data_IF_488642864028
#
_entry.id   IF_488642864028
#
_cell.length_a   1.000
_cell.length_b   1.000
_cell.length_c   1.000
_cell.angle_alpha   90.00
_cell.angle_beta   90.00
_cell.angle_gamma   90.00
#
_symmetry.space_group_name_H-M   'P 1'
#
loop_
_entity.id
_entity.type
_entity.pdbx_description
1 polymer ?
#
# COMPACT_ATOMS: atom_id res chain seq x y z
N UNK A 1 -25.82 21.79 -4.83
CA UNK A 1 -25.27 20.62 -4.74
C UNK A 1 -25.09 20.42 -6.61
N UNK A 2 -24.12 20.47 -6.96
CA UNK A 2 -23.62 19.98 -8.01
C UNK A 2 -23.67 18.53 -8.12
N UNK A 3 -24.91 17.62 -8.94
CA UNK A 3 -25.49 16.28 -9.09
C UNK A 3 -24.02 15.86 -9.66
N UNK A 4 -23.27 16.21 -10.58
CA UNK A 4 -21.83 15.42 -11.37
C UNK A 4 -21.30 15.62 -10.55
N UNK A 5 -20.61 16.16 -9.35
CA UNK A 5 -19.42 16.13 -8.65
C UNK A 5 -19.20 14.79 -8.52
N UNK A 6 -17.64 14.47 -9.02
CA UNK A 6 -16.79 13.54 -8.46
C UNK A 6 -16.06 13.73 -7.18
N UNK A 7 -16.00 12.48 -6.47
CA UNK A 7 -15.34 12.10 -5.14
C UNK A 7 -13.69 11.85 -5.73
N UNK A 8 -13.00 11.34 -4.93
CA UNK A 8 -11.71 11.78 -5.10
C UNK A 8 -11.38 9.95 -5.84
N UNK A 9 -12.28 8.97 -5.86
CA UNK A 9 -12.37 8.34 -7.25
C UNK A 9 -13.28 7.82 -7.73
N UNK A 10 -13.10 9.61 -8.13
CA UNK A 10 -14.11 9.70 -9.72
C UNK A 10 -14.95 9.31 -9.51
N UNK A 11 -15.81 8.67 -8.68
CA UNK A 11 -17.25 8.67 -8.63
C UNK A 11 -18.40 9.68 -8.46
N UNK A 12 -19.63 9.72 -9.16
CA UNK A 12 -20.36 10.37 -9.29
C UNK A 12 -21.55 10.30 -8.23
N UNK A 13 -22.42 10.61 -7.55
CA UNK A 13 -23.65 10.40 -6.88
C UNK A 13 -24.38 9.30 -7.47
N UNK A 14 -24.04 9.09 -9.11
CA UNK A 14 -25.01 8.11 -10.11
C UNK A 14 -24.41 6.95 -10.06
N UNK A 15 -22.89 7.08 -9.94
CA UNK A 15 -22.05 5.94 -9.60
C UNK A 15 -22.26 5.10 -8.77
N UNK A 16 -22.35 5.99 -7.37
CA UNK A 16 -22.33 5.33 -5.98
C UNK A 16 -23.77 4.64 -5.51
N UNK A 17 -25.03 5.36 -6.28
CA UNK A 17 -26.34 4.71 -6.23
C UNK A 17 -26.73 3.60 -7.07
N UNK A 18 -25.56 3.08 -7.88
CA UNK A 18 -25.29 1.88 -8.45
C UNK A 18 -24.99 0.88 -8.02
N UNK A 19 -23.54 1.29 -6.96
CA UNK A 19 -22.45 0.54 -6.49
C UNK A 19 -23.07 0.07 -5.41
N UNK A 20 -24.48 0.71 -5.01
CA UNK A 20 -25.16 0.57 -3.45
C UNK A 20 -25.67 -0.25 -3.69
N UNK A 21 -26.59 -0.35 -5.35
CA UNK A 21 -27.45 -1.03 -5.49
C UNK A 21 -28.83 -0.31 -5.04
N UNK A 22 -29.17 0.64 -5.34
CA UNK A 22 -30.23 1.95 -5.18
C UNK A 22 -30.68 2.06 -6.41
N UNK A 23 -31.57 1.20 -6.51
CA UNK A 23 -32.83 1.76 -7.56
C UNK A 23 -33.52 3.26 -7.65
N UNK A 24 -33.74 3.44 -6.66
CA UNK A 24 -34.70 4.52 -5.66
C UNK A 24 -34.04 5.60 -6.15
N UNK A 25 -32.62 5.80 -5.37
CA UNK A 25 -31.37 6.77 -6.03
C UNK A 25 -31.21 6.97 -7.49
N UNK A 26 -31.03 6.15 -7.79
CA UNK A 26 -30.52 5.59 -9.16
C UNK A 26 -31.85 6.80 -9.88
N UNK A 27 -32.95 6.26 -10.30
CA UNK A 27 -33.79 6.90 -10.19
C UNK A 27 -34.39 8.64 -10.15
N UNK A 28 -33.98 8.77 -9.19
CA UNK A 28 -34.15 9.90 -8.64
C UNK A 28 -32.33 10.67 -9.18
N UNK A 29 -31.77 10.48 -9.46
CA UNK A 29 -30.40 11.27 -9.73
C UNK A 29 -30.89 11.27 -11.43
N UNK A 30 -31.48 10.37 -11.85
CA UNK A 30 -32.25 10.89 -13.60
C UNK A 30 -32.84 11.49 -13.92
N UNK A 31 -33.96 11.84 -12.79
CA UNK A 31 -35.26 12.64 -12.63
C UNK A 31 -34.76 13.91 -12.84
N UNK A 32 -33.80 14.36 -11.27
CA UNK A 32 -33.14 15.43 -11.34
C UNK A 32 -32.27 16.21 -12.80
N UNK A 33 -31.78 15.23 -13.05
CA UNK A 33 -30.78 15.49 -14.70
C UNK A 33 -29.43 14.86 -14.43
N UNK A 34 -28.90 13.76 -13.64
CA UNK A 34 -27.76 13.85 -13.34
C UNK A 34 -27.22 13.03 -14.91
N UNK A 35 -26.11 13.05 -15.31
CA UNK A 35 -25.29 13.05 -16.79
C UNK A 35 -24.77 11.25 -16.33
N UNK A 36 -25.27 10.52 -17.03
CA UNK A 36 -25.67 8.91 -17.12
C UNK A 36 -24.01 8.52 -17.42
N UNK A 37 -23.09 9.67 -18.59
CA UNK A 37 -22.04 9.06 -19.07
C UNK A 37 -20.86 9.22 -18.84
N UNK A 38 -21.01 10.35 -17.42
CA UNK A 38 -19.69 10.41 -16.72
C UNK A 38 -18.72 9.15 -16.78
N UNK A 39 -17.71 9.04 -16.48
CA UNK A 39 -16.34 7.93 -16.39
C UNK A 39 -16.11 8.67 -15.25
N UNK A 40 -15.77 7.27 -14.49
CA UNK A 40 -14.53 7.44 -13.28
C UNK A 40 -13.31 7.63 -13.95
N UNK A 41 -12.34 7.39 -13.19
CA UNK A 41 -10.52 7.68 -13.79
C UNK A 41 -10.00 6.59 -14.72
N UNK A 42 -10.94 5.55 -14.41
CA UNK A 42 -10.63 4.13 -15.31
C UNK A 42 -11.63 4.39 -16.86
N UNK A 43 -12.60 4.72 -16.97
CA UNK A 43 -13.27 5.38 -18.02
C UNK A 43 -14.45 4.16 -17.87
N UNK A 44 -15.01 3.61 -16.51
CA UNK A 44 -16.22 2.81 -16.09
C UNK A 44 -17.41 4.40 -16.14
N UNK A 45 -18.23 3.88 -16.19
CA UNK A 45 -19.79 4.32 -16.21
C UNK A 45 -20.33 3.58 -15.05
N UNK A 46 -21.76 4.52 -14.38
CA UNK A 46 -22.77 3.89 -13.59
C UNK A 46 -23.50 2.37 -14.79
N UNK A 47 -23.42 2.29 -16.00
CA UNK A 47 -23.84 1.30 -16.45
C UNK A 47 -23.47 0.38 -16.81
N UNK A 48 -21.85 0.42 -16.90
CA UNK A 48 -20.74 -0.57 -16.67
C UNK A 48 -20.64 -1.61 -15.30
N UNK A 49 -20.84 -0.12 -14.38
CA UNK A 49 -20.89 -0.75 -12.24
C UNK A 49 -22.38 -1.65 -12.32
N UNK A 50 -23.60 -1.13 -13.03
CA UNK A 50 -24.49 -1.92 -13.12
C UNK A 50 -24.41 -3.78 -13.86
N UNK A 51 -23.77 -3.82 -15.07
CA UNK A 51 -23.19 -4.88 -15.86
C UNK A 51 -22.54 -5.61 -14.72
N UNK A 52 -21.32 -5.27 -14.18
CA UNK A 52 -20.28 -5.53 -13.18
C UNK A 52 -20.94 -6.54 -12.13
N UNK A 53 -22.27 -6.24 -11.70
CA UNK A 53 -23.30 -6.67 -10.53
C UNK A 53 -23.97 -7.32 -11.26
N UNK A 54 -24.51 -7.84 -12.38
CA UNK A 54 -25.07 -8.29 -13.24
C UNK A 54 -26.93 -7.96 -12.66
N UNK A 55 -26.83 -6.35 -12.59
CA UNK A 55 -27.70 -5.94 -12.21
C UNK A 55 -29.04 -5.41 -13.27
N UNK A 56 -30.01 -6.52 -13.81
CA UNK A 56 -30.57 -6.21 -15.03
C UNK A 56 -31.14 -5.12 -14.84
N UNK A 57 -32.42 -4.85 -13.61
CA UNK A 57 -33.10 -3.59 -12.83
C UNK A 57 -31.94 -2.41 -13.09
N UNK A 58 -31.62 -1.94 -12.60
CA UNK A 58 -30.92 -0.80 -12.86
C UNK A 58 -30.10 -0.99 -14.29
N UNK A 59 -29.62 -1.64 -14.96
CA UNK A 59 -29.40 -1.50 -16.38
C UNK A 59 -30.60 -0.80 -16.84
N UNK A 60 -31.99 -1.71 -16.59
CA UNK A 60 -32.70 -1.02 -17.44
C UNK A 60 -33.42 0.28 -17.32
N UNK A 61 -33.32 0.33 -16.17
CA UNK A 61 -33.11 2.01 -16.23
C UNK A 61 -32.66 3.16 -16.26
N UNK A 62 -31.30 2.79 -16.58
CA UNK A 62 -30.38 3.43 -17.36
C UNK A 62 -30.27 3.51 -18.83
N UNK A 63 -30.44 2.16 -19.50
CA UNK A 63 -30.71 2.37 -20.93
C UNK A 63 -32.28 3.15 -21.49
N UNK A 64 -32.66 3.10 -20.31
CA UNK A 64 -34.51 4.10 -20.82
C UNK A 64 -34.01 5.75 -20.50
N UNK A 65 -33.15 5.72 -19.79
CA UNK A 65 -32.68 7.18 -19.67
C UNK A 65 -31.72 7.60 -20.94
N UNK A 66 -31.14 6.61 -21.84
CA UNK A 66 -30.30 7.04 -22.78
C UNK A 66 -28.70 6.47 -23.06
N UNK A 67 -28.25 5.71 -21.68
CA UNK A 67 -27.11 5.56 -21.31
C UNK A 67 -26.47 4.96 -22.35
N UNK A 68 -25.45 5.22 -23.02
CA UNK A 68 -24.07 4.78 -23.99
C UNK A 68 -23.28 3.55 -23.86
N UNK A 69 -24.17 2.35 -24.03
CA UNK A 69 -23.40 0.95 -23.96
C UNK A 69 -22.04 1.02 -24.66
N UNK A 70 -21.34 1.62 -25.30
CA UNK A 70 -20.49 1.95 -26.26
C UNK A 70 -19.58 2.62 -25.40
N UNK A 71 -19.65 3.08 -24.14
CA UNK A 71 -18.37 3.67 -23.15
C UNK A 71 -17.75 2.35 -22.74
N UNK A 72 -16.67 1.77 -22.99
CA UNK A 72 -15.92 0.67 -22.59
C UNK A 72 -14.49 1.29 -21.22
N UNK A 73 -14.58 0.54 -20.47
CA UNK A 73 -13.40 1.07 -19.46
C UNK A 73 -11.88 1.15 -20.31
N UNK A 74 -11.04 2.25 -19.81
CA UNK A 74 -9.59 2.63 -20.39
C UNK A 74 -8.91 1.11 -19.74
N UNK A 75 -8.08 0.74 -21.24
CA UNK A 75 -7.06 -0.72 -20.95
C UNK A 75 -5.74 -0.24 -19.77
N UNK A 76 -5.63 -0.08 -18.84
CA UNK A 76 -4.45 -0.03 -17.98
C UNK A 76 -3.25 -0.10 -18.38
N UNK A 77 -1.88 0.89 -19.14
CA UNK A 77 -0.77 0.10 -19.07
C UNK A 77 0.05 1.13 -18.65
N UNK A 78 1.55 1.06 -19.28
CA UNK A 78 2.67 1.88 -18.74
C UNK A 78 3.12 1.73 -17.18
N UNK A 79 4.45 2.01 -16.70
CA UNK A 79 4.73 2.54 -14.91
C UNK A 79 3.73 2.67 -14.52
N UNK A 80 3.47 2.44 -13.19
CA UNK A 80 2.91 2.80 -11.95
C UNK A 80 0.94 2.92 -13.22
N UNK A 81 0.31 1.81 -13.51
CA UNK A 81 -0.90 2.16 -14.16
C UNK A 81 -0.78 2.79 -14.98
N UNK A 82 0.26 3.91 -15.80
CA UNK A 82 0.26 4.87 -16.77
C UNK A 82 -0.43 5.88 -16.34
N UNK A 83 -0.54 6.07 -14.91
CA UNK A 83 -0.40 7.40 -13.82
C UNK A 83 0.07 8.63 -13.95
N UNK A 84 -0.49 9.82 -14.34
CA UNK A 84 0.93 10.90 -14.31
C UNK A 84 1.67 11.15 -13.08
N UNK A 85 2.77 11.12 -13.10
CA UNK A 85 4.05 11.24 -12.18
C UNK A 85 3.38 12.05 -10.75
N UNK A 86 3.52 11.99 -9.82
CA UNK A 86 3.13 12.82 -8.27
C UNK A 86 4.23 14.36 -8.07
N UNK A 87 3.61 14.85 -7.78
CA UNK A 87 4.84 16.12 -7.95
C UNK A 87 5.07 16.38 -6.28
N UNK A 88 4.74 17.45 -5.85
CA UNK A 88 5.70 17.39 -4.51
C UNK A 88 4.71 17.35 -3.67
N UNK A 89 3.24 16.75 -3.70
CA UNK A 89 2.08 17.26 -3.09
C UNK A 89 1.07 15.98 -2.73
N UNK A 90 1.40 15.19 -1.70
CA UNK A 90 0.61 13.61 -1.96
C UNK A 90 -0.85 13.26 -2.59
N UNK A 91 -0.93 12.83 -3.12
CA UNK A 91 -1.82 12.02 -4.42
C UNK A 91 -2.40 10.59 -4.14
N UNK A 92 -3.50 10.33 -4.25
CA UNK A 92 -4.20 9.26 -3.76
C UNK A 92 -3.40 7.97 -5.03
N UNK A 93 -3.33 7.11 -4.51
CA UNK A 93 -2.55 6.19 -5.74
C UNK A 93 -3.58 5.40 -5.93
N UNK A 94 -3.45 5.65 -7.31
CA UNK A 94 -4.11 4.99 -8.26
C UNK A 94 -5.61 4.64 -7.54
N UNK A 95 -6.56 5.63 -7.85
CA UNK A 95 -7.86 5.53 -6.91
C UNK A 95 -8.74 4.99 -8.20
N UNK A 96 -9.75 4.35 -7.31
CA UNK A 96 -10.48 3.53 -7.94
C UNK A 96 -9.75 2.08 -8.62
N UNK A 97 -8.56 1.80 -8.66
CA UNK A 97 -8.13 0.17 -9.09
C UNK A 97 -7.27 -0.34 -7.59
N UNK A 98 -6.61 0.71 -7.00
CA UNK A 98 -5.67 0.09 -5.52
C UNK A 98 -6.64 0.53 -4.68
N UNK A 99 -6.81 1.91 -4.55
CA UNK A 99 -7.28 2.97 -3.44
C UNK A 99 -8.77 2.93 -3.91
N UNK A 100 -9.63 2.26 -3.10
CA UNK A 100 -10.73 2.01 -3.42
C UNK A 100 -11.73 2.49 -2.07
N UNK A 101 -12.95 2.74 -2.22
CA UNK A 101 -14.38 2.86 -0.86
C UNK A 101 -14.38 1.72 -0.32
N UNK A 102 -14.22 0.48 -0.49
CA UNK A 102 -14.54 -0.89 -0.44
C UNK A 102 -13.63 -1.37 0.78
N UNK A 103 -13.01 -0.64 1.20
CA UNK A 103 -11.70 -1.49 1.69
C UNK A 103 -10.48 -0.46 2.33
N UNK A 104 -9.35 -0.92 3.41
CA UNK A 104 -8.68 -0.17 3.44
C UNK A 104 -7.30 -0.99 2.91
N UNK A 105 -6.77 -0.10 1.94
CA UNK A 105 -5.05 -0.76 1.23
C UNK A 105 -4.09 0.03 1.85
N UNK A 106 -3.59 -0.82 2.14
CA UNK A 106 -1.95 -0.40 2.97
C UNK A 106 -0.92 -1.43 2.48
N UNK A 107 0.42 -0.35 2.42
CA UNK A 107 1.82 -1.20 2.51
C UNK A 107 1.88 -2.05 1.04
N UNK A 108 1.77 -1.04 -0.34
CA UNK A 108 2.28 -1.27 -1.58
C UNK A 108 3.22 -1.17 -1.77
N UNK A 109 4.19 -2.27 -2.39
CA UNK A 109 5.29 -2.31 -3.04
C UNK A 109 5.24 -2.93 -4.25
N UNK A 110 6.35 -2.02 -5.18
CA UNK A 110 6.60 -2.54 -6.46
C UNK A 110 7.54 -3.47 -6.53
N UNK A 111 7.64 -4.20 -7.50
CA UNK A 111 8.58 -5.12 -7.99
C UNK A 111 9.89 -4.02 -8.87
N UNK A 112 11.29 -4.38 -8.49
CA UNK A 112 12.21 -3.21 -9.63
C UNK A 112 11.52 -2.82 -11.00
N UNK A 113 11.20 -4.04 -11.94
CA UNK A 113 10.80 -3.65 -13.07
C UNK A 113 9.59 -3.09 -13.69
N UNK A 114 8.79 -2.97 -12.26
CA UNK A 114 7.47 -1.89 -12.25
C UNK A 114 6.98 -3.65 -12.91
N UNK A 115 6.99 -4.84 -13.18
CA UNK A 115 5.73 -5.36 -13.73
C UNK A 115 4.72 -5.91 -12.35
N UNK A 116 5.10 -5.78 -11.19
CA UNK A 116 4.40 -6.77 -10.34
C UNK A 116 4.06 -5.35 -9.11
N UNK A 117 3.22 -5.31 -8.77
CA UNK A 117 2.29 -4.56 -7.42
C UNK A 117 1.34 -5.25 -6.13
N UNK A 118 2.37 -5.33 -5.01
CA UNK A 118 1.37 -5.90 -4.73
C UNK A 118 1.26 -4.84 -3.02
N UNK A 119 0.21 -5.43 -2.54
CA UNK A 119 -0.04 -4.28 -1.65
C UNK A 119 -1.36 -5.63 -0.77
N UNK A 120 -1.24 -4.96 0.76
CA UNK A 120 -2.45 -5.65 1.48
C UNK A 120 -3.52 -4.78 1.49
N UNK A 121 -5.28 -5.63 1.24
CA UNK A 121 -6.06 -5.07 1.02
C UNK A 121 -6.80 -6.06 2.87
N UNK A 122 -7.37 -4.68 3.17
CA UNK A 122 -8.64 -5.22 4.37
C UNK A 122 -10.43 -4.74 3.89
N UNK A 123 -10.85 -6.40 3.36
CA UNK A 123 -12.26 -5.76 2.98
C UNK A 123 -12.84 -5.91 3.96
N UNK A 124 -14.07 -5.11 4.25
CA UNK A 124 -15.13 -5.01 5.42
C UNK A 124 -15.78 -6.16 5.68
N UNK A 125 -15.00 -6.97 6.04
CA UNK A 125 -16.19 -8.29 6.92
C UNK A 125 -15.51 -9.77 6.05
N UNK A 126 -14.76 -9.69 5.65
CA UNK A 126 -13.88 -10.94 4.86
C UNK A 126 -12.52 -10.68 5.51
N UNK A 127 -11.89 -9.64 6.18
CA UNK A 127 -10.31 -10.08 6.41
C UNK A 127 -9.84 -9.54 6.10
N UNK A 128 -8.33 -9.81 6.22
CA UNK A 128 -7.48 -8.98 4.93
C UNK A 128 -6.07 -9.41 4.45
N UNK A 129 -5.63 -9.56 3.35
CA UNK A 129 -4.79 -10.11 2.78
C UNK A 129 -4.06 -9.60 1.69
N UNK A 130 -3.17 -10.41 0.73
CA UNK A 130 -2.21 -9.67 -0.27
C UNK A 130 -2.72 -9.52 -1.66
N UNK A 131 -2.84 -8.82 -2.05
CA UNK A 131 -3.49 -8.09 -3.33
C UNK A 131 -2.42 -8.28 -4.60
N UNK A 132 -2.26 -8.23 -5.82
CA UNK A 132 -1.42 -8.15 -6.15
C UNK A 132 -1.92 -7.67 -8.35
N UNK A 133 -1.24 -7.13 -9.21
CA UNK A 133 -1.23 -6.48 -10.21
C UNK A 133 -0.18 -7.01 -10.73
N UNK A 134 -0.15 -7.77 -11.78
CA UNK A 134 0.88 -8.10 -12.49
C UNK A 134 1.05 -7.42 -14.12
N UNK A 135 1.87 -6.73 -14.67
CA UNK A 135 2.10 -6.14 -16.46
C UNK A 135 3.17 -7.25 -17.07
N UNK A 136 1.98 -6.92 -18.34
CA UNK A 136 2.85 -8.16 -19.30
C UNK A 136 2.68 -7.08 -20.67
N UNK A 137 3.67 -7.07 -21.41
CA UNK A 137 3.70 -6.93 -22.47
C UNK A 137 3.02 -5.24 -22.43
N UNK A 138 3.33 -4.46 -21.62
CA UNK A 138 2.67 -3.19 -20.91
C UNK A 138 0.99 -3.02 -20.68
N UNK A 139 0.71 -4.16 -20.04
CA UNK A 139 -0.74 -3.95 -19.57
C UNK A 139 -0.65 -4.69 -18.27
N UNK A 140 -1.52 -4.13 -17.66
CA UNK A 140 -1.87 -4.39 -16.52
C UNK A 140 -2.88 -5.63 -16.51
N UNK A 141 -2.80 -6.72 -15.49
CA UNK A 141 -3.59 -7.80 -15.15
C UNK A 141 -5.32 -6.72 -14.37
N UNK A 142 -5.94 -7.90 -13.92
CA UNK A 142 -7.00 -7.17 -13.05
C UNK A 142 -6.81 -7.79 -11.86
N UNK A 143 -7.09 -7.22 -10.53
CA UNK A 143 -6.63 -7.22 -9.40
C UNK A 143 -6.99 -9.14 -9.01
N UNK A 144 -5.56 -9.17 -8.72
CA UNK A 144 -5.71 -11.39 -7.87
C UNK A 144 -5.22 -11.08 -6.75
N UNK A 145 -5.17 -12.46 -5.77
CA UNK A 145 -4.63 -12.99 -4.75
C UNK A 145 -2.88 -13.17 -4.95
N UNK A 146 -2.49 -12.56 -4.42
CA UNK A 146 -0.70 -13.02 -4.69
C UNK A 146 -0.70 -14.58 -4.71
N UNK A 147 0.25 -14.95 -5.29
CA UNK A 147 0.55 -16.20 -5.80
C UNK A 147 0.60 -16.83 -4.60
N UNK A 148 1.82 -16.49 -3.30
CA UNK A 148 2.12 -16.98 -2.31
C UNK A 148 0.97 -17.02 -1.08
N UNK A 149 0.31 -16.59 -1.42
CA UNK A 149 -0.53 -15.96 -0.38
C UNK A 149 -1.25 -17.24 0.13
N UNK A 150 -2.01 -16.95 1.22
CA UNK A 150 -2.77 -18.45 2.27
C UNK A 150 -4.34 -17.77 2.43
N UNK A 151 -5.32 -18.71 2.99
CA UNK A 151 -6.35 -18.12 3.69
C UNK A 151 -6.45 -17.62 4.59
N UNK A 152 -6.04 -17.11 4.93
CA UNK A 152 -5.75 -16.05 6.76
C UNK A 152 -5.44 -14.99 6.68
N UNK A 153 -5.02 -14.15 7.52
CA UNK A 153 -4.81 -12.17 7.85
C UNK A 153 -3.32 -12.51 7.33
N UNK A 154 -2.44 -11.96 6.34
CA UNK A 154 -1.63 -11.41 5.74
C UNK A 154 -1.13 -9.88 5.59
N UNK A 155 -0.41 -9.64 5.55
CA UNK A 155 0.21 -8.44 5.88
C UNK A 155 1.82 -7.93 5.28
N UNK A 156 1.35 -6.21 4.74
CA UNK A 156 2.93 -5.90 4.47
C UNK A 156 3.55 -6.45 3.61
N UNK A 157 3.29 -6.20 2.30
CA UNK A 157 4.64 -7.14 1.11
C UNK A 157 5.68 -6.30 1.17
N UNK A 158 6.88 -7.14 0.92
CA UNK A 158 8.23 -5.77 0.60
C UNK A 158 8.85 -6.70 -0.85
N UNK A 159 9.33 -6.54 -1.76
CA UNK A 159 10.11 -6.93 -2.48
C UNK A 159 11.62 -6.71 -2.60
N UNK A 160 12.21 -7.54 -3.11
CA UNK A 160 13.64 -7.26 -2.36
C UNK A 160 13.96 -6.57 -3.86
N UNK A 161 15.63 -5.77 -3.73
CA UNK A 161 15.66 -4.44 -4.95
C UNK A 161 16.21 -5.70 -5.74
N UNK A 162 16.69 -7.03 -5.70
CA UNK A 162 16.91 -7.66 -6.69
C UNK A 162 15.89 -8.12 -7.74
N UNK A 163 14.24 -7.87 -6.63
CA UNK A 163 13.16 -8.47 -7.85
C UNK A 163 13.22 -9.43 -7.17
N UNK A 164 14.04 -10.73 -6.02
CA UNK A 164 13.69 -12.02 -6.69
C UNK A 164 12.67 -12.62 -5.09
N UNK A 165 13.19 -12.10 -4.31
CA UNK A 165 12.50 -12.54 -2.61
C UNK A 165 11.27 -11.50 -2.50
N UNK A 166 10.04 -11.44 -1.76
CA UNK A 166 9.34 -10.64 -1.18
C UNK A 166 8.65 -11.69 0.16
N UNK A 167 9.07 -10.60 0.89
CA UNK A 167 8.67 -10.76 2.38
C UNK A 167 7.41 -10.58 2.72
N UNK A 168 6.33 -10.89 4.13
CA UNK A 168 5.30 -10.29 4.65
C UNK A 168 4.89 -11.14 5.51
N UNK A 169 4.48 -10.17 6.54
CA UNK A 169 3.99 -11.09 7.88
C UNK A 169 2.01 -12.19 7.21
N UNK A 170 2.15 -12.84 8.04
CA UNK A 170 1.04 -14.10 7.55
C UNK A 170 0.83 -14.67 8.93
N UNK A 171 -0.26 -14.82 8.95
CA UNK A 171 -0.79 -15.68 10.26
C UNK A 171 -0.73 -17.42 9.83
N UNK A 172 -0.47 -17.97 8.51
CA UNK A 172 -0.59 -19.20 8.22
C UNK A 172 0.13 -20.28 9.29
N UNK A 173 -0.67 -21.18 9.06
CA UNK A 173 0.29 -22.30 10.02
C UNK A 173 1.24 -22.36 10.02
N UNK A 174 2.40 -22.61 11.21
CA UNK A 174 3.62 -22.58 11.35
C UNK A 174 4.30 -23.90 11.05
N UNK A 175 5.32 -24.05 9.93
CA UNK A 175 5.85 -25.83 9.48
C UNK A 175 5.75 -26.80 10.77
N UNK A 176 5.16 -27.75 10.46
CA UNK A 176 4.38 -29.25 10.99
C UNK A 176 3.38 -28.66 12.15
N UNK A 177 2.65 -27.65 11.99
CA UNK A 177 1.46 -26.90 11.87
C UNK A 177 -0.24 -26.74 10.82
N UNK A 178 -1.24 -27.42 11.47
CA UNK A 178 -2.19 -27.75 10.60
C UNK A 178 -3.21 -26.22 10.89
N UNK A 179 -3.06 -25.75 12.34
CA UNK A 179 -3.82 -24.82 12.88
C UNK A 179 -3.24 -23.54 12.24
N UNK A 180 -4.21 -22.57 11.89
CA UNK A 180 -3.88 -20.45 11.93
C UNK A 180 -3.48 -20.29 12.99
N UNK A 181 -2.22 -19.56 13.21
CA UNK A 181 -1.40 -18.95 13.61
C UNK A 181 -2.29 -17.87 14.86
N UNK A 182 -2.26 -17.78 15.68
CA UNK A 182 -2.54 -16.46 16.30
C UNK A 182 -2.03 -15.56 15.88
N UNK A 183 -0.70 -15.45 15.90
CA UNK A 183 0.57 -14.35 15.99
C UNK A 183 0.70 -14.28 14.72
N UNK A 184 1.04 -13.09 13.91
CA UNK A 184 1.35 -13.09 12.63
C UNK A 184 3.32 -13.37 12.84
N UNK A 185 3.65 -14.07 11.98
CA UNK A 185 4.97 -14.31 11.40
C UNK A 185 5.63 -13.70 10.26
N UNK A 186 6.71 -13.74 10.43
CA UNK A 186 7.48 -13.06 8.55
C UNK A 186 7.65 -14.60 7.92
N UNK A 187 6.84 -14.29 6.72
CA UNK A 187 7.88 -15.26 5.56
C UNK A 187 7.81 -14.62 4.27
N UNK A 188 8.53 -15.79 3.37
CA UNK A 188 8.74 -15.55 2.77
C UNK A 188 9.30 -16.16 1.07
N UNK A 189 8.96 -15.60 -0.16
CA UNK A 189 8.90 -16.13 -1.13
C UNK A 189 9.50 -15.73 -2.04
N UNK A 190 10.60 -16.57 -2.69
CA UNK A 190 11.46 -16.69 -3.43
C UNK A 190 11.23 -16.76 -5.14
N UNK A 191 11.28 -15.44 -6.24
CA UNK A 191 11.23 -16.04 -7.22
C UNK A 191 12.10 -16.71 -8.62
N UNK A 192 11.55 -18.33 -8.66
CA UNK A 192 12.37 -19.20 -9.43
C UNK A 192 11.79 -19.12 -10.58
N UNK A 193 12.29 -18.94 -11.41
CA UNK A 193 12.01 -19.26 -13.34
C UNK A 193 10.62 -18.69 -13.34
N UNK A 194 10.77 -17.04 -13.09
CA UNK A 194 9.41 -16.06 -13.19
C UNK A 194 8.46 -16.83 -12.34
N UNK A 195 8.10 -17.59 -11.53
CA UNK A 195 7.19 -18.13 -10.26
C UNK A 195 7.67 -17.73 -9.26
N UNK A 196 7.07 -17.50 -8.19
CA UNK A 196 7.09 -17.04 -6.96
C UNK A 196 6.76 -18.88 -6.25
N UNK A 197 7.55 -18.88 -5.43
CA UNK A 197 7.78 -19.96 -5.05
C UNK A 197 6.66 -20.47 -3.55
N UNK A 198 6.87 -21.58 -3.12
CA UNK A 198 6.39 -22.00 -1.40
C UNK A 198 6.67 -21.13 -0.86
N UNK A 199 6.38 -20.38 0.33
CA UNK A 199 6.39 -19.89 0.78
C UNK A 199 6.98 -20.24 2.52
N UNK A 200 8.71 -19.80 2.90
CA UNK A 200 9.21 -20.40 3.79
C UNK A 200 9.02 -19.60 5.04
N UNK A 201 9.24 -19.82 6.01
CA UNK A 201 8.82 -18.96 7.75
C UNK A 201 10.65 -18.24 8.03
N UNK A 202 10.48 -17.21 7.87
CA UNK A 202 11.74 -16.96 8.22
C UNK A 202 12.09 -16.15 9.77
N UNK A 203 10.95 -15.86 10.15
CA UNK A 203 10.65 -16.01 11.61
C UNK A 203 9.38 -15.16 12.42
N UNK A 204 9.31 -15.08 13.66
CA UNK A 204 8.64 -14.72 13.99
C UNK A 204 8.62 -13.85 15.21
N UNK A 205 7.84 -12.79 15.39
CA UNK A 205 7.81 -11.75 16.60
C UNK A 205 8.32 -10.31 16.19
N UNK A 206 8.27 -10.19 14.98
CA UNK A 206 8.61 -9.31 13.91
C UNK A 206 7.22 -8.52 13.18
N UNK A 207 7.48 -7.69 12.96
CA UNK A 207 6.23 -6.72 11.95
C UNK A 207 7.34 -5.60 11.42
N UNK A 208 6.22 -5.59 9.96
CA UNK A 208 6.74 -4.58 8.67
C UNK A 208 8.44 -4.88 8.59
N UNK A 209 8.70 -5.87 7.27
CA UNK A 209 9.78 -5.88 7.18
C UNK A 209 10.79 -5.29 5.99
N UNK A 210 11.59 -4.76 6.03
CA UNK A 210 12.14 -4.09 4.47
C UNK A 210 13.76 -4.26 4.87
N UNK A 211 14.27 -4.59 3.41
CA UNK A 211 15.89 -5.22 3.39
C UNK A 211 16.77 -4.32 2.33
N UNK A 212 17.65 -3.93 2.92
CA UNK A 212 19.10 -3.51 2.16
C UNK A 212 19.16 -4.32 0.86
N UNK A 213 20.04 -3.17 0.24
CA UNK A 213 20.59 -4.18 -0.91
C UNK A 213 21.61 -5.06 -0.41
N UNK A 214 22.09 -5.34 0.80
CA UNK A 214 23.26 -6.67 1.14
C UNK A 214 22.23 -7.18 2.40
N UNK A 215 20.98 -7.26 2.03
CA UNK A 215 20.29 -8.28 2.81
C UNK A 215 19.66 -8.18 4.38
N UNK A 216 20.55 -6.91 4.68
CA UNK A 216 19.99 -6.86 6.41
C UNK A 216 18.08 -6.19 6.24
N UNK A 217 18.01 -7.19 6.88
CA UNK A 217 16.36 -7.12 7.57
C UNK A 217 16.43 -5.59 8.62
N UNK A 218 15.26 -4.78 8.18
CA UNK A 218 15.18 -4.01 9.01
C UNK A 218 13.19 -4.54 9.42
N UNK A 219 13.05 -4.23 10.55
CA UNK A 219 11.75 -4.68 11.39
C UNK A 219 11.31 -3.81 12.75
N UNK A 220 10.25 -4.17 13.09
CA UNK A 220 9.26 -3.72 14.49
C UNK A 220 9.70 -4.58 15.18
N UNK A 221 10.22 -4.48 16.53
CA UNK A 221 10.53 -5.74 17.38
C UNK A 221 9.09 -6.04 18.23
N UNK A 222 8.61 -7.41 17.69
CA UNK A 222 7.14 -7.86 18.95
C UNK A 222 7.94 -8.84 20.10
N UNK A 223 9.33 -8.94 20.16
CA UNK A 223 9.77 -9.90 21.18
C UNK A 223 9.62 -9.33 22.43
N UNK A 224 9.61 -7.82 22.90
CA UNK A 224 9.61 -7.06 23.93
C UNK A 224 11.25 -7.10 24.46
N UNK A 225 12.08 -7.15 23.95
CA UNK A 225 13.47 -7.10 24.05
C UNK A 225 13.76 -5.73 23.82
N UNK A 226 13.23 -5.27 22.63
CA UNK A 226 13.61 -3.75 22.59
C UNK A 226 12.48 -2.67 21.56
N UNK A 227 12.04 -2.17 22.55
CA UNK A 227 10.95 -1.13 22.35
C UNK A 227 11.34 -0.22 20.71
N UNK A 228 11.00 -0.46 19.72
CA UNK A 228 10.82 -0.06 18.28
C UNK A 228 11.38 -1.01 17.60
N UNK A 229 12.80 -0.20 16.52
CA UNK A 229 13.25 -0.91 15.36
C UNK A 229 14.49 -1.74 15.82
N UNK A 230 14.36 -2.63 15.32
CA UNK A 230 15.56 -3.57 15.02
C UNK A 230 16.27 -3.62 13.71
N UNK A 231 17.26 -3.76 13.59
CA UNK A 231 17.75 -4.95 12.13
C UNK A 231 18.53 -6.12 12.39
N UNK A 232 18.37 -6.91 11.95
CA UNK A 232 19.38 -8.81 11.84
C UNK A 232 19.94 -8.57 10.86
N UNK A 233 20.99 -9.19 10.73
CA UNK A 233 22.20 -9.76 9.48
C UNK A 233 21.77 -10.55 9.46
N UNK A 234 21.70 -11.43 7.51
CA UNK A 234 21.67 -12.85 7.48
C UNK A 234 23.28 -13.58 7.06
N UNK A 235 23.48 -14.29 7.80
CA UNK A 235 24.73 -15.19 8.27
C UNK A 235 24.55 -16.48 8.35
N UNK A 236 25.15 -17.42 7.98
CA UNK A 236 25.33 -18.81 8.04
C UNK A 236 23.73 -19.53 7.72
N UNK A 237 22.96 -19.23 6.83
CA UNK A 237 21.70 -19.77 6.39
C UNK A 237 20.42 -19.11 7.08
N UNK A 238 20.54 -18.20 8.45
CA UNK A 238 19.77 -17.40 9.14
C UNK A 238 19.66 -16.13 9.73
N UNK A 239 18.83 -15.43 9.67
CA UNK A 239 19.29 -13.99 9.86
C UNK A 239 19.14 -14.01 12.13
N UNK A 240 20.22 -13.09 12.19
CA UNK A 240 20.94 -13.02 13.62
C UNK A 240 20.30 -12.55 14.71
N UNK A 241 20.43 -12.29 15.80
CA UNK A 241 19.25 -11.78 16.60
C UNK A 241 19.48 -10.41 16.63
N UNK A 242 18.77 -9.64 16.96
CA UNK A 242 17.92 -8.28 16.25
C UNK A 242 19.48 -6.98 17.20
N UNK A 243 19.60 -6.41 16.56
CA UNK A 243 20.17 -5.00 17.12
C UNK A 243 19.51 -3.81 16.96
N UNK A 244 19.55 -3.18 18.28
CA UNK A 244 18.14 -1.86 18.11
C UNK A 244 19.37 -1.19 17.24
N UNK A 245 18.40 0.08 16.59
CA UNK A 245 18.45 1.10 15.62
C UNK A 245 19.36 2.41 16.62
N UNK A 246 18.99 2.23 18.48
CA UNK A 246 19.95 3.34 19.17
C UNK A 246 18.67 4.60 19.40
N UNK A 247 18.35 4.57 20.68
CA UNK A 247 17.97 5.70 21.26
C UNK A 247 17.07 6.63 20.45
N UNK A 248 18.01 7.25 19.51
CA UNK A 248 17.78 8.43 18.15
C UNK A 248 16.49 7.89 17.54
N UNK A 249 16.65 6.45 16.91
CA UNK A 249 15.77 6.05 16.25
C UNK A 249 14.65 5.41 16.90
N UNK A 250 14.69 4.95 18.26
CA UNK A 250 14.06 4.07 19.10
C UNK A 250 12.97 5.31 20.03
N UNK A 251 13.35 6.86 19.98
CA UNK A 251 12.92 7.74 20.51
C UNK A 251 11.31 7.85 21.03
N UNK A 252 10.20 7.09 20.85
CA UNK A 252 9.28 7.00 20.65
C UNK A 252 8.94 5.41 20.99
N UNK A 253 7.78 5.02 21.90
CA UNK A 253 7.51 3.34 22.67
C UNK A 253 7.02 2.29 21.05
N UNK A 254 6.34 3.67 20.32
CA UNK A 254 5.05 3.45 19.55
C UNK A 254 6.20 3.31 18.09
N UNK A 255 7.22 3.25 17.77
CA UNK A 255 8.11 3.44 16.84
C UNK A 255 8.41 2.01 16.19
N UNK A 256 7.40 2.28 14.72
CA UNK A 256 7.37 1.27 13.86
C UNK A 256 7.77 1.18 12.41
N UNK A 257 6.89 0.32 11.43
CA UNK A 257 7.20 0.83 10.38
C UNK A 257 8.40 0.91 9.62
N UNK A 258 9.90 0.79 10.02
CA UNK A 258 10.51 0.86 8.84
C UNK A 258 10.79 0.24 7.82
N UNK A 259 10.95 1.66 7.06
CA UNK A 259 11.75 1.70 5.33
C UNK A 259 13.29 1.77 5.55
N UNK A 260 14.32 0.66 5.29
CA UNK A 260 15.46 1.17 4.99
C UNK A 260 15.66 1.28 3.58
N UNK A 261 16.71 2.31 3.47
CA UNK A 261 17.27 2.96 2.11
C UNK A 261 18.02 1.65 1.33
N UNK A 262 18.04 1.13 0.10
CA UNK A 262 19.01 0.02 -0.19
C UNK A 262 20.55 0.22 -0.09
N UNK A 263 20.56 1.30 0.27
CA UNK A 263 22.06 1.57 0.36
C UNK A 263 22.22 1.57 1.94
N UNK A 264 21.38 1.45 2.98
CA UNK A 264 21.14 1.93 4.18
C UNK A 264 21.62 3.29 4.42
N UNK A 265 21.36 4.44 3.59
CA UNK A 265 21.99 5.76 3.78
C UNK A 265 20.75 6.84 4.76
N UNK A 266 19.79 6.06 5.01
CA UNK A 266 18.29 6.57 5.62
C UNK A 266 17.55 5.20 6.10
N UNK A 267 16.95 5.74 6.97
CA UNK A 267 15.76 5.11 7.43
C UNK A 267 14.34 5.82 7.76
N UNK A 268 13.15 5.33 7.25
CA UNK A 268 12.07 6.41 7.18
C UNK A 268 10.63 5.47 7.99
N UNK A 269 10.09 5.97 9.16
CA UNK A 269 9.63 4.60 9.93
C UNK A 269 8.44 6.14 10.64
N UNK A 270 7.37 5.60 10.42
CA UNK A 270 6.62 6.29 11.76
C UNK A 270 6.51 6.10 13.22
N UNK A 271 6.06 7.02 14.01
CA UNK A 271 5.74 7.46 15.80
C UNK A 271 4.82 8.15 15.95
N UNK A 272 4.21 7.43 17.06
CA UNK A 272 3.13 8.33 17.76
C UNK A 272 3.83 8.94 18.90
N UNK A 273 3.79 10.24 19.57
CA UNK A 273 4.09 11.05 20.69
C UNK A 273 2.94 10.17 21.35
N UNK A 274 3.44 10.49 22.90
CA UNK A 274 2.62 9.71 23.86
C UNK A 274 1.46 10.39 24.09
N UNK A 275 0.37 10.08 24.31
CA UNK A 275 -0.76 10.94 23.70
C UNK A 275 -1.72 10.53 23.26
N UNK A 276 -3.23 10.00 23.75
CA UNK A 276 -4.06 9.63 22.37
C UNK A 276 -4.63 10.09 21.44
N UNK A 277 -3.89 11.50 21.18
CA UNK A 277 -4.89 12.70 20.35
C UNK A 277 -4.36 12.82 19.10
N UNK A 278 -3.04 12.19 19.43
CA UNK A 278 -2.41 12.54 18.06
C UNK A 278 -1.86 10.68 17.15
N UNK A 279 -2.35 10.88 16.05
CA UNK A 279 -2.09 9.80 14.94
C UNK A 279 -0.31 10.36 15.02
N UNK A 280 -0.36 8.67 14.23
CA UNK A 280 1.43 8.51 13.88
C UNK A 280 2.46 9.55 12.42
N UNK A 281 3.18 9.58 12.91
CA UNK A 281 3.99 10.99 11.77
C UNK A 281 4.98 9.98 11.22
N UNK A 282 5.53 10.50 10.24
CA UNK A 282 6.78 9.67 9.71
C UNK A 282 8.30 10.51 10.31
N UNK A 283 9.15 10.13 10.45
CA UNK A 283 10.35 10.96 10.70
C UNK A 283 11.54 10.00 9.64
N UNK A 284 12.30 10.67 9.05
CA UNK A 284 13.61 9.97 8.41
C UNK A 284 15.03 10.58 9.44
N UNK A 285 15.72 9.28 10.08
CA UNK A 285 17.01 9.43 10.20
C UNK A 285 17.63 8.91 9.14
N UNK A 286 19.22 9.81 8.92
CA UNK A 286 20.23 9.13 8.31
C UNK A 286 21.39 8.89 8.49
N UNK A 287 22.06 8.13 7.96
CA UNK A 287 23.30 6.93 8.65
C UNK A 287 24.72 7.96 8.50
N UNK A 288 24.85 8.24 9.57
CA UNK A 288 26.32 9.40 9.48
C UNK A 288 27.21 7.99 9.38
N UNK A 289 28.72 8.61 9.14
CA UNK A 289 30.05 7.95 8.77
C UNK A 289 30.47 7.28 9.58
N UNK A 290 30.64 7.45 10.90
CA UNK A 290 30.48 6.61 12.22
C UNK A 290 29.69 5.49 12.35
N UNK A 291 28.82 5.04 10.92
CA UNK A 291 27.65 4.00 11.06
C UNK A 291 26.46 4.35 11.89
N UNK A 292 26.38 5.05 13.12
CA UNK A 292 25.47 5.46 13.63
C UNK A 292 24.24 6.45 13.02
N UNK A 293 23.02 6.78 13.33
CA UNK A 293 21.85 7.46 13.17
C UNK A 293 21.76 8.96 13.36
N UNK A 294 21.32 9.74 13.07
CA UNK A 294 21.36 10.99 13.19
C UNK A 294 19.73 10.96 13.91
N UNK A 295 19.84 12.46 14.90
CA UNK A 295 18.43 12.59 15.42
C UNK A 295 16.99 12.40 14.28
N UNK A 296 16.32 11.78 14.42
CA UNK A 296 15.23 11.59 13.45
C UNK A 296 14.38 13.13 13.09
N UNK A 297 14.61 13.20 11.67
CA UNK A 297 14.24 15.04 11.66
C UNK A 297 12.17 14.33 11.23
N UNK A 298 11.27 14.87 11.27
CA UNK A 298 10.08 15.33 10.75
C UNK A 298 9.80 15.37 10.02
N UNK A 299 9.06 14.62 9.01
CA UNK A 299 8.40 14.93 7.60
C UNK A 299 7.77 15.73 7.57
N UNK A 300 7.28 16.84 6.31
CA UNK A 300 6.58 17.53 6.19
C UNK A 300 4.94 17.49 6.92
N UNK A 301 4.46 18.61 7.26
CA UNK A 301 3.12 18.80 7.41
C UNK A 301 2.03 18.16 5.91
N UNK A 302 2.21 18.12 5.38
CA UNK A 302 1.61 17.92 4.09
C UNK A 302 1.85 16.19 4.18
N UNK A 303 3.17 15.40 4.09
CA UNK A 303 3.08 14.41 3.95
C UNK A 303 2.52 14.05 5.48
N UNK A 304 2.85 14.10 6.82
CA UNK A 304 2.33 13.82 8.07
C UNK A 304 0.86 14.29 8.43
N UNK A 305 -0.15 14.82 7.34
CA UNK A 305 -1.75 15.07 7.40
C UNK A 305 -2.29 13.54 7.62
N UNK A 306 -3.25 13.49 8.30
CA UNK A 306 -3.98 12.49 9.25
C UNK A 306 -3.19 11.60 10.03
N UNK A 307 -3.73 10.38 10.18
CA UNK A 307 -2.68 9.42 10.58
C UNK A 307 -2.12 8.75 9.93
N UNK A 308 -0.59 8.58 9.82
CA UNK A 308 0.48 7.94 8.69
C UNK A 308 1.12 6.48 9.25
N UNK A 309 1.48 5.57 7.86
CA UNK A 309 1.86 4.82 8.60
C UNK A 309 2.43 3.94 7.21
N UNK A 310 3.40 2.61 7.46
CA UNK A 310 3.90 1.94 6.53
C UNK A 310 4.15 2.99 4.84
N UNK A 311 5.59 3.69 6.00
CA UNK A 311 6.48 4.17 4.24
C UNK A 311 7.22 3.07 3.47
N UNK A 312 7.06 3.56 2.49
CA UNK A 312 7.97 3.05 1.47
C UNK A 312 8.96 3.72 0.17
N UNK A 313 9.39 3.66 -0.61
CA UNK A 313 10.46 4.17 -1.34
C UNK A 313 10.08 3.39 -2.68
N UNK A 314 9.94 3.78 -3.99
CA UNK A 314 9.69 2.86 -5.26
C UNK A 314 11.64 2.28 -5.32
N UNK A 315 11.39 1.31 -6.00
CA UNK A 315 12.68 0.62 -6.16
C UNK A 315 13.58 1.52 -6.67
N UNK A 316 13.45 2.32 -7.95
CA UNK A 316 14.21 3.64 -8.29
C UNK A 316 14.03 4.75 -7.75
N UNK A 317 13.76 4.78 -6.33
CA UNK A 317 14.20 5.88 -5.51
C UNK A 317 13.44 6.80 -5.81
N UNK A 318 12.16 7.11 -7.13
CA UNK A 318 11.71 8.24 -7.09
C UNK A 318 10.46 8.76 -7.18
N UNK A 319 9.89 8.09 -6.04
CA UNK A 319 8.54 8.32 -5.16
C UNK A 319 8.40 7.50 -3.62
N UNK A 320 7.77 8.25 -3.09
CA UNK A 320 7.56 8.01 -1.79
C UNK A 320 5.84 7.30 -1.32
N UNK A 321 5.45 6.29 -1.44
CA UNK A 321 4.36 5.57 -0.84
C UNK A 321 4.10 5.41 0.65
N UNK A 322 2.79 5.87 0.96
CA UNK A 322 2.26 5.65 2.37
C UNK A 322 0.95 5.15 2.81
N UNK A 323 0.79 5.43 3.92
CA UNK A 323 -0.90 5.46 4.12
C UNK A 323 -1.09 6.22 4.80
N UNK A 324 -1.86 6.85 4.52
CA UNK A 324 -2.88 8.09 5.41
C UNK A 324 -4.00 8.02 5.48
N UNK A 325 -5.53 8.44 6.36
CA UNK A 325 -6.41 8.77 6.60
C UNK A 325 -6.76 10.23 6.70
N UNK A 326 -6.34 10.95 5.90
CA UNK A 326 -6.47 12.22 5.76
C UNK A 326 -7.98 12.47 4.98
N UNK A 327 -8.37 11.89 3.60
CA UNK A 327 -9.53 12.11 3.11
C UNK A 327 -10.74 11.33 3.72
N UNK A 328 -10.27 10.39 5.08
CA UNK A 328 -11.68 9.62 5.42
C UNK A 328 -11.36 8.10 5.31
N UNK A 329 -10.84 7.43 4.44
CA UNK A 329 -10.53 6.41 4.35
C UNK A 329 -8.94 6.01 4.10
N UNK A 330 -8.43 5.28 4.57
CA UNK A 330 -7.06 4.84 4.61
C UNK A 330 -6.72 4.46 3.77
N UNK A 331 -6.26 4.78 2.84
CA UNK A 331 -5.51 4.96 1.47
C UNK A 331 -4.47 5.04 1.10
N UNK A 332 -3.55 4.40 0.33
CA UNK A 332 -1.88 4.44 -0.20
C UNK A 332 -2.48 5.93 -0.86
N UNK A 333 -1.05 6.68 -0.18
CA UNK A 333 -0.96 7.50 -1.54
C UNK A 333 0.54 7.87 -1.80
N UNK A 334 0.67 8.49 -2.66
CA UNK A 334 2.11 8.98 -3.39
C UNK A 334 2.77 10.22 -4.12
N UNK A 335 4.11 9.86 -3.59
CA UNK A 335 4.54 11.75 -3.92
C UNK A 335 5.62 11.49 -4.53
N UNK A 336 6.44 12.54 -4.67
CA UNK A 336 8.07 12.80 -5.66
C UNK A 336 8.91 12.55 -4.23
N UNK A 337 9.48 11.71 -4.47
CA UNK A 337 11.04 11.37 -3.15
C UNK A 337 12.10 12.22 -3.46
N UNK A 338 11.87 12.99 -4.04
CA UNK A 338 13.25 14.19 -3.92
C UNK A 338 13.09 15.24 -3.01
N UNK A 339 12.15 15.44 -1.85
CA UNK A 339 12.68 15.67 -0.61
C UNK A 339 13.67 14.82 0.35
N UNK A 340 13.72 13.74 0.34
CA UNK A 340 14.80 12.91 1.30
C UNK A 340 16.51 13.19 0.78
N UNK A 341 16.22 13.73 -0.54
CA UNK A 341 18.09 14.26 -0.92
C UNK A 341 18.12 15.83 -0.84
N UNK A 342 16.99 16.68 -0.30
CA UNK A 342 16.75 17.69 0.28
C UNK A 342 17.36 18.04 1.83
N UNK A 343 16.57 17.16 2.40
CA UNK A 343 16.63 16.44 4.10
C UNK A 343 18.22 16.33 4.28
N UNK A 344 18.66 15.16 3.51
CA UNK A 344 19.90 14.93 3.48
C UNK A 344 20.70 15.90 3.39
N UNK A 345 20.68 16.77 2.55
CA UNK A 345 21.62 17.88 2.72
C UNK A 345 21.99 18.94 3.38
N UNK A 346 20.91 18.40 4.27
CA UNK A 346 20.38 19.75 5.12
C UNK A 346 20.85 19.58 6.89
N UNK A 347 20.26 18.24 7.27
CA UNK A 347 20.74 17.59 8.21
C UNK A 347 21.91 17.10 8.43
N UNK A 348 22.83 16.29 7.50
CA UNK A 348 23.97 16.03 7.28
C UNK A 348 25.70 17.22 7.03
N UNK A 349 24.90 18.44 6.77
CA UNK A 349 25.45 19.68 6.61
C UNK A 349 27.26 19.52 7.32
#
# INVERSE_FOLDING_TARGET
MDINAQNNYYYTPLHLAVINNNLEAVNELIRLGADIDITDNLGKTAYFFAKEQKNDVIMSALDKAGANQKIIPKEIKGEYFGMPKPGSKPEIFAPGLVSTMKGFEFAGTFSPDNNEYFFTQRDLGFGQRIRYFKREKDKWSNIDFAPFTYDCFEFEPFVTVDGNKVYYGSRRPLPEDTVINKRTAIWMSEKINLKWSPPKLVGEQMMYVTLSQNGTLYTTDLSGKVSGLINRVYQDGKFKEGVSLGDNVNFMSSTAHPYIAPDESYVIFDAQPDGFEAGARFFISFRKKDGTWTDPAKLSDEINKGDVMCPKVSPDGKYFFFNSNKDGYSDIYWISADFIKKMKKNILK
#
